data_IF_562089946488
#
_entry.id   IF_562089946488
#
_cell.length_a   1.000
_cell.length_b   1.000
_cell.length_c   1.000
_cell.angle_alpha   90.00
_cell.angle_beta   90.00
_cell.angle_gamma   90.00
#
_symmetry.space_group_name_H-M   'P 1'
#
loop_
_entity.id
_entity.type
_entity.pdbx_description
1 polymer ?
#
# COMPACT_ATOMS: atom_id res chain seq x y z
N UNK A 1 5.85 5.95 -12.28
CA UNK A 1 4.69 6.28 -14.02
C UNK A 1 4.08 5.06 -14.10
N UNK A 2 4.97 4.41 -14.70
CA UNK A 2 4.35 2.84 -15.17
C UNK A 2 3.02 2.20 -14.46
N UNK A 3 3.53 1.88 -13.08
CA UNK A 3 2.92 0.96 -12.18
C UNK A 3 1.63 2.00 -11.61
N UNK A 4 1.73 3.42 -11.69
CA UNK A 4 0.44 3.77 -11.51
C UNK A 4 -0.36 4.08 -12.50
N UNK A 5 -0.13 4.23 -14.16
CA UNK A 5 -0.66 3.96 -15.19
C UNK A 5 -2.01 2.74 -14.80
N UNK A 6 -1.21 1.40 -14.82
CA UNK A 6 -0.86 0.35 -15.19
C UNK A 6 -2.46 0.22 -14.13
N UNK A 7 -2.01 0.63 -12.52
CA UNK A 7 -3.43 0.39 -11.99
C UNK A 7 -4.53 1.01 -12.14
N UNK A 8 -4.52 2.49 -12.83
CA UNK A 8 -5.57 3.24 -13.35
C UNK A 8 -6.58 2.98 -14.48
N UNK A 9 -6.09 1.67 -15.53
CA UNK A 9 -6.13 1.47 -16.89
C UNK A 9 -7.72 1.19 -16.09
N UNK A 10 -8.29 0.51 -14.80
CA UNK A 10 -9.70 -0.67 -15.56
C UNK A 10 -10.10 0.42 -14.87
N UNK A 11 -9.98 1.55 -14.04
CA UNK A 11 -10.97 2.38 -13.77
C UNK A 11 -11.44 3.55 -14.24
N UNK A 12 -10.30 3.94 -15.46
CA UNK A 12 -10.53 5.17 -16.46
C UNK A 12 -11.51 4.10 -17.73
N UNK A 13 -11.23 3.08 -18.27
CA UNK A 13 -12.04 2.11 -18.62
C UNK A 13 -14.01 2.01 -17.97
N UNK A 14 -13.82 1.97 -16.90
CA UNK A 14 -14.72 1.77 -16.37
C UNK A 14 -15.73 3.18 -16.37
N UNK A 15 -15.13 4.22 -16.36
CA UNK A 15 -15.38 5.83 -15.93
C UNK A 15 -15.43 6.41 -17.21
N UNK A 16 -15.03 5.80 -18.33
CA UNK A 16 -14.92 6.75 -19.50
C UNK A 16 -14.46 7.63 -19.75
N UNK A 17 -13.05 7.41 -19.50
CA UNK A 17 -11.91 8.70 -19.22
C UNK A 17 -10.76 8.19 -19.93
N UNK A 18 -10.64 9.30 -21.03
CA UNK A 18 -9.57 9.14 -21.87
C UNK A 18 -7.87 10.10 -21.04
N UNK A 19 -6.85 9.23 -21.63
CA UNK A 19 -5.91 9.95 -21.29
C UNK A 19 -5.05 10.08 -22.34
N UNK A 20 -3.94 11.56 -22.53
CA UNK A 20 -3.37 11.33 -23.87
C UNK A 20 -1.81 10.99 -23.39
N UNK A 21 -1.28 11.62 -22.36
CA UNK A 21 -0.21 12.07 -22.03
C UNK A 21 -0.42 12.21 -20.30
N UNK A 22 0.47 11.20 -19.63
CA UNK A 22 1.34 11.11 -18.33
C UNK A 22 2.38 11.36 -18.17
N UNK A 23 2.85 12.37 -16.88
CA UNK A 23 3.94 12.96 -17.22
C UNK A 23 4.21 12.94 -15.46
N UNK A 24 5.60 12.77 -15.29
CA UNK A 24 6.55 13.14 -13.82
C UNK A 24 6.40 15.00 -14.19
N UNK A 25 6.75 15.53 -13.20
CA UNK A 25 6.75 16.83 -12.78
C UNK A 25 7.56 17.11 -11.25
N UNK A 26 8.99 17.85 -11.64
CA UNK A 26 9.77 18.27 -11.13
C UNK A 26 9.19 18.50 -9.32
N UNK A 27 9.72 18.51 -7.95
CA UNK A 27 9.21 18.63 -6.80
C UNK A 27 8.68 19.87 -6.90
N UNK A 28 7.00 20.09 -6.59
CA UNK A 28 6.55 21.45 -5.77
C UNK A 28 5.51 21.58 -4.72
N UNK A 29 5.63 22.75 -4.23
CA UNK A 29 4.83 22.61 -2.63
C UNK A 29 3.44 22.84 -2.96
N UNK A 30 3.00 23.31 -3.81
CA UNK A 30 1.69 24.09 -4.00
C UNK A 30 0.63 23.01 -4.59
N UNK A 31 1.24 22.14 -5.06
CA UNK A 31 0.40 20.79 -6.18
C UNK A 31 1.45 19.16 -5.90
N UNK A 32 0.09 18.85 -5.98
CA UNK A 32 1.47 17.19 -6.02
C UNK A 32 0.55 16.40 -7.81
N UNK A 33 -0.28 17.27 -7.83
CA UNK A 33 -0.58 16.49 -9.49
C UNK A 33 -1.27 17.63 -10.05
N UNK A 34 -1.41 17.93 -11.49
CA UNK A 34 -2.20 18.71 -12.15
C UNK A 34 -3.04 17.69 -13.50
N UNK A 35 -3.98 18.28 -14.08
CA UNK A 35 -5.19 17.73 -15.27
C UNK A 35 -5.16 18.96 -15.88
N UNK A 36 -4.76 18.81 -17.45
CA UNK A 36 -4.97 19.67 -18.23
C UNK A 36 -6.31 19.32 -19.30
N UNK A 37 -6.79 20.23 -19.30
CA UNK A 37 -7.76 19.84 -20.36
C UNK A 37 -8.42 18.64 -20.39
N UNK A 38 -8.89 18.32 -19.18
CA UNK A 38 -10.10 17.41 -18.76
C UNK A 38 -9.39 16.00 -18.64
N UNK A 39 -8.11 15.35 -19.03
CA UNK A 39 -7.40 14.34 -19.21
C UNK A 39 -6.17 14.68 -20.25
N UNK A 40 -6.02 15.39 -20.95
CA UNK A 40 -5.56 15.64 -22.20
C UNK A 40 -3.98 15.47 -21.60
N UNK A 41 -3.64 16.02 -20.57
CA UNK A 41 -2.29 15.91 -19.63
C UNK A 41 -2.36 15.27 -18.31
N UNK A 42 -2.21 14.67 -17.71
CA UNK A 42 -1.60 14.53 -15.99
C UNK A 42 -0.48 14.63 -16.00
N UNK A 43 -0.04 15.49 -14.82
CA UNK A 43 1.17 15.42 -14.09
C UNK A 43 1.05 15.01 -12.94
N UNK A 44 2.05 14.84 -12.41
CA UNK A 44 1.99 13.93 -10.51
C UNK A 44 3.98 14.23 -10.40
N UNK A 45 4.06 15.37 -9.34
CA UNK A 45 4.77 15.23 -8.52
C UNK A 45 5.04 13.21 -8.30
N UNK A 46 6.41 12.66 -8.40
CA UNK A 46 6.65 11.45 -7.51
C UNK A 46 7.68 11.56 -6.85
N UNK A 47 8.39 12.53 -5.98
CA UNK A 47 9.13 12.58 -5.66
C UNK A 47 9.29 13.98 -4.26
N UNK A 48 9.84 13.61 -3.05
CA UNK A 48 9.63 14.57 -2.45
C UNK A 48 11.12 15.46 -2.58
N UNK A 49 11.62 17.00 -1.79
CA UNK A 49 12.21 17.55 -2.12
C UNK A 49 13.92 16.89 -2.50
N UNK A 50 13.69 16.40 -1.61
CA UNK A 50 15.08 15.03 -1.43
C UNK A 50 15.12 13.99 -1.88
N UNK A 51 14.21 14.17 -3.09
CA UNK A 51 14.62 13.50 -4.05
C UNK A 51 13.74 12.20 -4.26
N UNK A 52 13.63 11.59 -3.00
CA UNK A 52 13.07 10.32 -2.12
C UNK A 52 11.36 10.08 -3.05
N UNK A 53 11.01 8.99 -3.75
CA UNK A 53 9.93 8.86 -3.93
C UNK A 53 8.75 9.09 -3.02
N UNK A 54 7.66 9.36 -3.47
CA UNK A 54 6.67 9.17 -2.58
C UNK A 54 5.70 8.09 -2.49
N UNK A 55 5.52 7.52 -1.38
CA UNK A 55 4.73 6.29 -1.22
C UNK A 55 3.12 5.96 -2.46
N UNK A 56 3.60 4.55 -2.94
CA UNK A 56 2.30 4.45 -4.09
C UNK A 56 1.08 4.69 -3.46
N UNK A 57 0.79 4.37 -2.13
CA UNK A 57 -0.44 5.16 -2.41
C UNK A 57 -1.31 6.44 -1.77
N UNK A 58 -0.18 7.13 -1.59
CA UNK A 58 -0.22 8.52 -1.60
C UNK A 58 -0.27 8.83 -3.26
N UNK A 59 0.15 8.60 -4.32
CA UNK A 59 0.25 8.81 -5.44
C UNK A 59 -0.37 8.40 -6.00
N UNK A 60 -1.71 7.02 -5.97
CA UNK A 60 -2.70 6.56 -6.35
C UNK A 60 -3.59 7.80 -6.14
N UNK A 61 -3.60 7.97 -4.49
CA UNK A 61 -4.96 8.94 -4.33
C UNK A 61 -5.03 10.40 -4.59
N UNK A 62 -3.59 10.75 -5.07
CA UNK A 62 -3.62 11.90 -6.32
C UNK A 62 -4.30 11.69 -7.46
N UNK A 63 -3.31 10.54 -8.08
CA UNK A 63 -4.12 10.22 -9.43
C UNK A 63 -6.04 9.88 -9.39
N UNK A 64 -6.19 9.49 -8.36
CA UNK A 64 -7.99 9.60 -8.60
C UNK A 64 -8.27 10.71 -8.25
N UNK A 65 -7.42 11.76 -7.69
CA UNK A 65 -7.85 13.11 -7.55
C UNK A 65 -7.67 13.77 -9.01
N UNK A 66 -6.83 13.82 -9.85
CA UNK A 66 -6.75 14.11 -11.44
C UNK A 66 -7.19 13.64 -11.82
N UNK A 67 -7.62 12.48 -11.98
CA UNK A 67 -8.91 11.52 -12.84
C UNK A 67 -10.55 12.00 -12.54
N UNK A 68 -10.91 12.30 -10.94
CA UNK A 68 -11.39 13.43 -10.77
C UNK A 68 -12.32 14.50 -11.21
N UNK A 69 -11.05 15.03 -11.47
CA UNK A 69 -11.03 16.46 -12.48
C UNK A 69 -11.49 16.20 -13.85
N UNK A 70 -11.07 15.56 -14.76
CA UNK A 70 -11.62 14.49 -15.75
C UNK A 70 -13.53 15.40 -16.47
N UNK A 71 -14.12 14.77 -15.03
CA UNK A 71 -15.97 15.06 -15.47
C UNK A 71 -15.89 16.32 -14.44
N UNK A 72 -15.37 16.69 -13.25
CA UNK A 72 -15.17 18.02 -12.65
C UNK A 72 -14.38 18.35 -12.19
N UNK A 73 -14.62 19.90 -12.78
CA UNK A 73 -13.52 20.73 -13.04
C UNK A 73 -13.27 21.62 -11.36
N UNK A 74 -14.49 21.55 -11.16
CA UNK A 74 -14.42 22.01 -9.39
C UNK A 74 -14.80 21.62 -8.17
N UNK A 75 -14.48 21.66 -7.33
CA UNK A 75 -14.22 20.43 -5.86
C UNK A 75 -15.22 20.36 -4.99
N UNK A 76 -16.19 20.29 -5.61
CA UNK A 76 -17.93 20.69 -5.07
C UNK A 76 -18.55 19.13 -4.88
N UNK A 77 -19.69 18.90 -4.36
CA UNK A 77 -19.90 17.75 -3.94
C UNK A 77 -20.11 16.56 -4.73
N UNK A 78 -20.29 16.91 -6.41
CA UNK A 78 -19.83 15.55 -7.30
C UNK A 78 -18.07 15.68 -6.97
N UNK A 79 -17.38 15.63 -7.43
CA UNK A 79 -16.05 15.63 -7.53
C UNK A 79 -15.78 14.91 -6.10
N UNK A 80 -16.25 15.57 -5.05
CA UNK A 80 -16.11 15.01 -3.88
C UNK A 80 -16.02 13.40 -4.06
N UNK A 81 -17.63 13.24 -4.19
CA UNK A 81 -18.50 12.12 -4.27
C UNK A 81 -17.14 10.72 -5.44
N UNK A 82 -17.06 11.46 -6.53
CA UNK A 82 -16.29 10.57 -7.88
C UNK A 82 -15.33 10.31 -7.09
N UNK A 83 -14.11 11.54 -6.79
CA UNK A 83 -12.90 10.91 -6.10
C UNK A 83 -12.95 10.00 -5.25
N UNK A 84 -13.70 10.01 -4.22
CA UNK A 84 -13.67 8.82 -3.12
C UNK A 84 -14.73 7.59 -3.47
N UNK A 85 -15.22 7.64 -4.96
CA UNK A 85 -15.57 6.14 -5.10
C UNK A 85 -14.46 5.70 -5.83
N UNK A 86 -13.15 6.86 -6.92
CA UNK A 86 -12.66 6.04 -7.54
C UNK A 86 -11.58 5.68 -6.41
N UNK A 87 -11.30 6.47 -5.26
CA UNK A 87 -10.09 5.85 -4.37
C UNK A 87 -10.65 4.24 -3.68
N UNK A 88 -12.03 4.29 -3.71
CA UNK A 88 -12.24 2.85 -3.19
C UNK A 88 -11.96 1.34 -4.10
N UNK A 89 -12.22 1.88 -5.20
CA UNK A 89 -12.21 1.45 -6.37
C UNK A 89 -10.65 0.81 -6.84
N UNK A 90 -9.62 1.41 -6.45
CA UNK A 90 -8.34 1.22 -6.40
C UNK A 90 -8.13 0.22 -5.34
N UNK A 91 -8.44 0.83 -4.24
CA UNK A 91 -8.21 -0.31 -3.00
C UNK A 91 -8.89 -1.39 -3.13
N UNK A 92 -10.30 -1.99 -4.08
CA UNK A 92 -11.14 -3.13 -4.30
C UNK A 92 -9.98 -3.74 -5.42
N UNK A 93 -9.57 -2.58 -6.25
CA UNK A 93 -8.54 -3.75 -7.24
C UNK A 93 -7.25 -4.53 -6.57
N UNK A 94 -6.69 -3.71 -5.57
CA UNK A 94 -5.92 -4.11 -5.09
C UNK A 94 -6.15 -5.01 -3.86
N UNK A 95 -7.09 -5.16 -3.04
CA UNK A 95 -7.62 -6.39 -2.64
C UNK A 95 -7.91 -7.84 -3.09
N UNK A 96 -8.30 -7.40 -4.50
CA UNK A 96 -8.49 -8.41 -5.33
C UNK A 96 -6.90 -8.81 -6.12
N UNK A 97 -5.62 -8.26 -6.06
CA UNK A 97 -4.33 -8.70 -6.10
C UNK A 97 -3.99 -7.98 -7.48
N UNK A 98 -4.88 -7.02 -7.86
CA UNK A 98 -4.48 -6.15 -9.11
C UNK A 98 -3.59 -5.05 -8.73
N UNK A 99 -2.53 -4.95 -9.55
CA UNK A 99 -1.56 -3.88 -9.11
C UNK A 99 -1.33 -3.55 -10.90
N UNK A 100 -2.08 -3.65 -11.71
CA UNK A 100 -1.69 -3.82 -13.19
C UNK A 100 -1.04 -4.83 -14.12
N UNK A 101 -1.10 -4.53 -15.30
CA UNK A 101 -0.96 -5.68 -15.95
C UNK A 101 0.99 -5.89 -15.55
N UNK A 102 1.62 -6.59 -15.20
CA UNK A 102 2.66 -6.76 -15.13
C UNK A 102 3.24 -7.15 -13.43
N UNK A 103 4.59 -7.39 -13.29
CA UNK A 103 4.74 -7.56 -11.21
C UNK A 103 4.88 -5.99 -11.00
N UNK A 104 3.90 -5.59 -10.68
CA UNK A 104 4.11 -4.32 -9.90
C UNK A 104 3.49 -4.42 -8.44
N UNK A 105 3.31 -5.49 -7.85
CA UNK A 105 2.79 -5.75 -6.34
C UNK A 105 4.64 -5.67 -5.68
N UNK A 106 4.20 -5.06 -4.77
CA UNK A 106 5.59 -5.09 -3.51
C UNK A 106 6.05 -6.79 -3.30
N UNK A 107 7.29 -6.89 -3.90
CA UNK A 107 8.25 -7.59 -4.53
C UNK A 107 8.51 -7.48 -3.02
N UNK A 108 8.88 -9.14 -2.14
CA UNK A 108 8.96 -9.41 -0.82
C UNK A 108 10.41 -9.54 -1.13
N UNK A 109 11.24 -9.10 -0.40
CA UNK A 109 13.27 -9.55 -0.84
C UNK A 109 13.11 -11.12 0.07
N UNK A 110 13.44 -11.82 -0.77
CA UNK A 110 13.35 -13.31 -0.35
C UNK A 110 14.55 -13.54 0.70
N UNK A 111 15.67 -12.73 0.87
CA UNK A 111 16.55 -12.89 2.38
C UNK A 111 16.19 -12.56 3.50
N UNK A 112 15.29 -11.63 4.32
CA UNK A 112 14.44 -11.37 4.80
C UNK A 112 13.10 -10.68 5.44
N UNK A 113 12.19 -11.23 3.74
CA UNK A 113 11.02 -10.94 4.03
C UNK A 113 10.69 -9.70 4.30
N UNK A 114 11.37 -8.76 3.86
CA UNK A 114 11.35 -7.01 4.09
C UNK A 114 10.63 -7.42 2.50
N UNK A 115 8.89 -6.38 3.18
CA UNK A 115 8.25 -5.60 1.95
C UNK A 115 9.58 -4.82 1.09
N UNK A 116 9.45 -4.74 -0.34
CA UNK A 116 9.83 -3.60 -1.02
C UNK A 116 9.02 -2.52 -1.19
N UNK A 117 9.07 -1.56 -0.67
CA UNK A 117 8.24 -0.67 -0.82
C UNK A 117 6.99 -0.47 -0.58
N UNK A 118 6.15 0.61 -0.16
CA UNK A 118 4.60 0.97 0.07
C UNK A 118 4.48 1.85 1.78
N UNK A 119 4.58 1.56 2.49
CA UNK A 119 4.55 1.86 3.72
C UNK A 119 5.73 2.89 4.55
N UNK A 120 5.82 3.68 4.25
CA UNK A 120 6.38 4.97 4.64
C UNK A 120 5.32 5.66 4.90
N UNK A 121 4.85 5.73 6.19
CA UNK A 121 4.00 6.49 6.80
C UNK A 121 4.56 8.00 6.61
N UNK A 122 3.58 8.67 6.15
CA UNK A 122 3.82 10.25 5.91
C UNK A 122 3.47 10.91 6.62
N UNK A 123 4.87 11.74 7.45
CA UNK A 123 3.85 12.45 8.44
C UNK A 123 3.31 13.69 8.33
N UNK A 124 2.62 14.14 9.34
CA UNK A 124 1.39 15.24 9.00
C UNK A 124 1.79 16.70 8.40
N UNK A 125 3.29 16.39 8.48
CA UNK A 125 3.99 17.55 8.33
C UNK A 125 4.52 17.73 7.07
N UNK A 126 4.12 16.94 6.13
CA UNK A 126 4.63 16.53 4.86
C UNK A 126 3.33 16.70 3.65
N UNK A 127 2.14 17.24 4.05
CA UNK A 127 1.34 17.01 3.40
C UNK A 127 0.93 18.87 2.96
N UNK A 128 0.85 18.80 1.35
CA UNK A 128 0.27 20.20 0.94
C UNK A 128 -0.70 20.80 2.22
N UNK A 129 -0.80 21.90 2.16
CA UNK A 129 -1.84 22.79 3.47
C UNK A 129 -2.99 22.46 2.61
N UNK A 130 -3.24 22.45 1.61
CA UNK A 130 -4.74 21.92 0.93
C UNK A 130 -5.19 20.28 0.97
N UNK A 131 -4.13 19.70 1.66
CA UNK A 131 -4.68 18.27 1.89
C UNK A 131 -5.99 18.41 3.17
N UNK A 132 -7.17 18.43 2.70
CA UNK A 132 -8.18 18.45 3.54
C UNK A 132 -8.44 18.02 4.94
N UNK A 133 -8.43 19.02 5.66
CA UNK A 133 -8.97 19.03 7.12
C UNK A 133 -10.60 17.67 6.89
N UNK A 134 -9.95 16.67 7.71
CA UNK A 134 -10.61 15.39 7.19
C UNK A 134 -10.44 14.21 8.37
N UNK A 135 -11.04 14.56 9.43
CA UNK A 135 -11.10 13.21 10.57
C UNK A 135 -9.50 12.24 10.68
N UNK A 136 -9.00 12.80 11.70
CA UNK A 136 -7.51 12.20 12.19
C UNK A 136 -8.08 10.77 11.89
N UNK A 137 -7.71 9.89 10.74
CA UNK A 137 -7.68 8.10 11.10
C UNK A 137 -6.61 7.77 11.85
N UNK A 138 -7.40 7.15 13.08
CA UNK A 138 -6.69 6.16 14.01
C UNK A 138 -5.75 4.98 13.03
N UNK A 139 -4.34 5.31 12.89
CA UNK A 139 -3.34 4.85 12.46
C UNK A 139 -3.32 3.31 12.83
N UNK A 140 -3.75 2.48 12.14
CA UNK A 140 -4.16 0.97 12.65
C UNK A 140 -2.79 0.54 12.90
N UNK A 141 -2.23 0.03 14.15
CA UNK A 141 -1.76 -0.08 14.53
C UNK A 141 -1.92 -2.20 14.84
N UNK A 142 -0.49 -2.56 13.45
CA UNK A 142 -0.86 -4.18 13.47
C UNK A 142 -0.19 -4.69 14.48
N UNK A 143 -0.91 -5.23 15.39
CA UNK A 143 -0.53 -6.52 16.71
C UNK A 143 0.38 -7.09 15.95
N UNK A 144 1.85 -6.74 16.88
CA UNK A 144 3.05 -7.81 16.89
C UNK A 144 3.03 -9.20 17.37
N UNK A 145 2.87 -10.12 16.17
CA UNK A 145 2.56 -11.31 16.41
C UNK A 145 3.75 -11.88 17.38
N UNK A 146 3.99 -12.16 18.37
CA UNK A 146 5.06 -13.07 19.41
C UNK A 146 5.16 -14.46 18.94
N UNK A 147 6.27 -14.32 17.83
CA UNK A 147 6.85 -15.90 17.76
C UNK A 147 6.86 -16.57 19.16
N UNK A 148 5.70 -17.69 19.34
CA UNK A 148 5.63 -18.41 20.25
C UNK A 148 7.11 -19.36 20.45
N UNK A 149 8.41 -19.34 20.59
CA UNK A 149 9.22 -20.75 20.80
C UNK A 149 8.61 -21.59 20.80
N UNK A 150 8.91 -22.84 20.00
CA UNK A 150 8.56 -24.10 20.30
C UNK A 150 9.15 -24.19 21.52
N UNK A 151 8.62 -25.41 22.08
CA UNK A 151 9.24 -25.99 23.65
C UNK A 151 10.54 -26.98 22.62
N UNK A 152 11.79 -26.93 23.54
CA UNK A 152 12.63 -27.97 22.76
C UNK A 152 12.39 -29.34 23.21
N UNK A 153 12.64 -29.99 21.93
CA UNK A 153 12.66 -32.20 22.49
C UNK A 153 13.56 -32.77 23.61
N UNK A 154 13.16 -32.81 24.38
CA UNK A 154 13.85 -33.51 25.51
C UNK A 154 14.37 -34.54 25.14
N UNK A 155 15.81 -34.95 24.73
CA UNK A 155 16.39 -36.06 24.41
C UNK A 155 16.57 -36.55 25.90
N UNK A 156 15.98 -38.26 25.81
CA UNK A 156 15.79 -38.49 27.07
C UNK A 156 18.11 -39.75 26.66
N UNK A 157 18.25 -39.14 27.93
CA UNK A 157 19.88 -39.10 28.15
C UNK A 157 19.72 -40.04 29.39
N UNK A 158 19.85 -41.62 28.78
CA UNK A 158 20.15 -42.92 29.37
C UNK A 158 21.05 -42.71 30.80
N UNK A 159 20.73 -43.08 31.90
CA UNK A 159 22.06 -43.35 33.42
C UNK A 159 21.12 -44.52 34.20
N UNK A 160 22.52 -45.63 33.62
CA UNK A 160 22.12 -47.36 34.22
C UNK A 160 22.42 -46.65 35.88
N UNK A 161 22.07 -48.16 36.56
CA UNK A 161 21.84 -48.25 38.04
C UNK A 161 21.75 -49.85 37.65
N UNK A 162 22.44 -50.15 38.64
CA UNK A 162 22.85 -51.95 38.52
C UNK A 162 21.98 -52.36 40.04
N UNK A 163 21.93 -53.93 39.43
CA UNK A 163 20.79 -54.95 40.06
C UNK A 163 20.74 -55.32 41.43
N UNK A 164 19.35 -55.36 42.12
CA UNK A 164 19.51 -56.58 42.69
C UNK A 164 18.16 -57.25 42.53
N UNK A 165 18.01 -58.57 42.98
CA UNK A 165 17.31 -59.72 42.57
C UNK A 165 15.69 -59.70 43.23
N UNK A 166 14.69 -60.17 42.50
CA UNK A 166 13.09 -61.03 42.95
C UNK A 166 13.12 -61.62 44.23
N UNK A 167 12.30 -61.22 45.22
CA UNK A 167 11.54 -62.64 44.94
C UNK A 167 10.17 -63.05 44.83
N UNK A 168 9.42 -63.81 44.10
CA UNK A 168 8.01 -64.79 44.46
C UNK A 168 6.81 -63.64 44.68
N UNK A 169 5.56 -64.65 44.23
CA UNK A 169 3.91 -64.95 44.60
C UNK A 169 3.07 -64.20 44.29
N UNK A 170 2.47 -64.89 42.64
CA UNK A 170 1.58 -65.57 43.04
C UNK A 170 0.46 -65.63 44.16
N UNK A 171 -0.67 -63.97 43.85
CA UNK A 171 -2.18 -65.17 43.91
C UNK A 171 -2.87 -63.45 44.06
#
# INVERSE_FOLDING_TARGET
>A
MRAIAAQVVPLMKSHGMGLNSFNEYEWNSEFAGRNWNGGEIIELVLRKKDGRFLPMGYLLTVMAHELAHIHHMNHGPKFQKLNLQLRKEIQQLQQKGYYGPGFWSSGQRLRDSAVLHGDANLTASELPEYTWKGTRRRVYRPKSVTKRKAPPLLVMGRSFKLMAPLPSGMF
#
